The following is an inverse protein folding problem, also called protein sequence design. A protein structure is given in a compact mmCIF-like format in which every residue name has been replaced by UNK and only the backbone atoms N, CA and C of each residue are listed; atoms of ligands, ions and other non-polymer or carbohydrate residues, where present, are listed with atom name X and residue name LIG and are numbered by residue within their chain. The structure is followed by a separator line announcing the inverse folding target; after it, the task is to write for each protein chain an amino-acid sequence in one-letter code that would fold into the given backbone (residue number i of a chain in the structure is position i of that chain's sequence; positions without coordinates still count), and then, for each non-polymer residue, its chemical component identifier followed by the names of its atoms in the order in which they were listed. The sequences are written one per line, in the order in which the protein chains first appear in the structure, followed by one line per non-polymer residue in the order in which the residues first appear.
data_IF_924896633140
#
_entry.id   IF_924896633140
#
_cell.length_a   1.000
_cell.length_b   1.000
_cell.length_c   1.000
_cell.angle_alpha   90.00
_cell.angle_beta   90.00
_cell.angle_gamma   90.00
#
_symmetry.space_group_name_H-M   'P 1'
#
loop_
_entity.id
_entity.type
_entity.pdbx_description
1 polymer ?
#
# COMPACT_ATOMS: atom_id res chain seq x y z
N UNK A 1 5.87 -5.73 16.16
CA UNK A 1 6.40 -5.74 14.61
C UNK A 1 5.04 -5.15 14.08
N UNK A 2 5.38 -5.06 12.50
CA UNK A 2 4.22 -4.99 11.56
C UNK A 2 3.30 -6.32 11.21
N UNK A 3 1.82 -6.16 10.96
CA UNK A 3 1.13 -6.78 10.86
C UNK A 3 0.30 -6.49 9.38
N UNK A 4 1.20 -7.51 8.65
CA UNK A 4 0.41 -7.76 7.07
C UNK A 4 -0.95 -8.09 6.71
N UNK A 5 -1.47 -9.03 7.65
CA UNK A 5 -3.01 -9.05 7.63
C UNK A 5 -3.88 -7.56 7.99
N UNK A 6 -3.69 -6.47 8.09
CA UNK A 6 -4.10 -5.59 7.65
C UNK A 6 -4.58 -4.79 7.13
N UNK A 7 -5.57 -4.36 6.45
CA UNK A 7 -5.89 -3.51 5.49
C UNK A 7 -5.23 -2.51 5.80
N UNK A 8 -4.88 -1.57 4.70
CA UNK A 8 -4.48 -0.16 4.32
C UNK A 8 -5.45 0.87 3.53
N UNK A 9 -5.20 2.05 4.10
CA UNK A 9 -6.49 3.05 3.49
C UNK A 9 -6.19 3.99 3.18
N UNK A 10 -6.28 5.22 2.28
CA UNK A 10 -5.86 6.33 2.30
C UNK A 10 -7.53 6.85 2.48
N UNK A 11 -8.05 7.55 3.52
CA UNK A 11 -9.53 8.00 3.17
C UNK A 11 -9.51 9.20 2.44
N UNK A 12 -8.66 10.25 2.26
CA UNK A 12 -8.83 11.25 1.32
C UNK A 12 -8.59 10.85 0.09
N UNK A 13 -7.85 10.19 -0.52
CA UNK A 13 -7.97 9.80 -1.87
C UNK A 13 -8.35 8.59 -1.99
N UNK A 14 -8.91 7.59 -0.81
CA UNK A 14 -9.97 6.75 -0.88
C UNK A 14 -9.49 5.81 -2.07
N UNK A 15 -8.12 4.99 -1.78
CA UNK A 15 -7.80 4.13 -1.42
C UNK A 15 -7.52 3.39 -0.78
N UNK A 16 -8.37 1.60 -0.98
CA UNK A 16 -8.15 0.61 -0.04
C UNK A 16 -6.88 -0.61 -0.54
N UNK A 17 -5.99 -0.98 0.13
CA UNK A 17 -5.10 -2.02 -0.33
C UNK A 17 -5.36 -3.13 1.00
N UNK A 18 -6.07 -4.34 0.36
CA UNK A 18 -6.39 -5.42 1.34
C UNK A 18 -5.49 -6.66 0.73
N UNK A 19 -4.26 -6.96 1.71
CA UNK A 19 -3.44 -7.87 1.30
C UNK A 19 -4.08 -9.18 2.39
N UNK A 20 -4.63 -10.16 1.30
CA UNK A 20 -5.47 -11.26 1.37
C UNK A 20 -4.58 -12.77 2.17
N UNK A 21 -3.22 -12.81 1.31
CA UNK A 21 -2.59 -13.75 1.80
C UNK A 21 -0.68 -13.34 2.34
N UNK A 22 0.18 -13.69 3.00
CA UNK A 22 0.97 -13.18 2.73
C UNK A 22 2.11 -14.32 2.95
N UNK A 23 3.34 -14.58 2.59
CA UNK A 23 4.24 -15.12 2.83
C UNK A 23 5.16 -14.47 3.83
N UNK A 24 5.92 -14.55 4.80
CA UNK A 24 6.67 -14.00 5.40
C UNK A 24 8.28 -14.15 5.03
N UNK A 25 8.48 -15.53 5.05
CA UNK A 25 9.69 -16.08 4.51
C UNK A 25 9.72 -15.64 3.37
N UNK A 26 8.97 -15.24 2.43
CA UNK A 26 9.28 -14.98 0.84
C UNK A 26 9.51 -13.19 0.94
N UNK A 27 9.14 -13.00 1.44
CA UNK A 27 8.53 -11.60 2.02
C UNK A 27 7.79 -11.02 0.71
N UNK A 28 6.60 -11.99 0.63
CA UNK A 28 5.70 -11.75 -0.67
C UNK A 28 4.44 -11.59 -0.22
N UNK A 29 3.20 -11.20 -0.74
CA UNK A 29 2.05 -11.22 -0.51
C UNK A 29 1.01 -10.96 -1.99
N UNK A 30 -0.32 -11.02 -2.17
CA UNK A 30 -1.19 -11.12 -2.90
C UNK A 30 -2.52 -10.91 -1.87
N UNK A 31 -3.07 -9.31 -2.68
CA UNK A 31 -4.28 -9.06 -2.25
C UNK A 31 -5.19 -8.11 -3.50
N UNK A 32 -5.42 -7.23 -3.04
CA UNK A 32 -6.54 -6.57 -4.09
C UNK A 32 -6.02 -4.57 -3.62
N UNK A 33 -5.85 -3.97 -4.60
CA UNK A 33 -5.64 -2.60 -3.86
C UNK A 33 -7.60 -1.87 -5.51
N UNK A 34 -8.26 -1.65 -4.08
CA UNK A 34 -9.79 -0.53 -4.72
C UNK A 34 -9.53 0.66 -4.65
N UNK A 35 -9.64 1.23 -5.36
CA UNK A 35 -10.06 3.08 -5.51
C UNK A 35 -11.76 3.30 -5.65
N UNK A 36 -12.03 4.11 -4.53
CA UNK A 36 -13.57 4.53 -4.45
C UNK A 36 -13.55 6.04 -4.67
N UNK A 37 -14.38 6.26 -5.88
CA UNK A 37 -14.74 7.61 -6.26
C UNK A 37 -15.96 8.05 -5.33
N UNK A 38 -16.25 9.33 -4.32
CA UNK A 38 -17.23 10.05 -4.49
C UNK A 38 -18.37 9.30 -3.36
N UNK A 39 -19.82 9.45 -3.84
CA UNK A 39 -20.65 8.82 -3.81
C UNK A 39 -21.33 7.89 -4.99
N UNK A 40 -20.78 7.93 -5.83
CA UNK A 40 -20.72 7.41 -7.01
C UNK A 40 -20.07 5.83 -7.22
N UNK A 41 -19.41 5.39 -6.78
CA UNK A 41 -19.19 4.29 -6.64
C UNK A 41 -17.84 3.86 -7.00
N UNK A 42 -17.06 2.67 -7.01
CA UNK A 42 -15.91 2.03 -7.19
C UNK A 42 -15.67 2.11 -8.80
N UNK A 43 -14.42 3.50 -8.55
CA UNK A 43 -13.57 3.81 -10.20
C UNK A 43 -12.97 2.47 -10.60
N UNK A 44 -11.93 1.80 -9.97
CA UNK A 44 -11.24 0.50 -10.00
C UNK A 44 -11.54 -0.79 -9.34
N UNK A 45 -12.53 -1.51 -9.19
CA UNK A 45 -12.88 -2.64 -8.65
C UNK A 45 -11.85 -3.75 -9.15
N UNK A 46 -11.83 -3.94 -7.78
CA UNK A 46 -10.51 -5.14 -7.60
C UNK A 46 -9.61 -5.62 -8.68
N UNK A 47 -8.39 -4.23 -8.50
CA UNK A 47 -7.36 -4.63 -8.83
C UNK A 47 -6.68 -5.73 -8.31
N UNK A 48 -6.25 -6.64 -8.28
CA UNK A 48 -5.84 -8.22 -8.03
C UNK A 48 -4.33 -7.45 -7.90
N UNK A 49 -3.51 -7.42 -7.02
CA UNK A 49 -2.83 -7.19 -7.05
C UNK A 49 -1.48 -8.22 -6.17
N UNK A 50 0.00 -8.37 -6.80
CA UNK A 50 1.09 -8.82 -5.92
C UNK A 50 2.10 -8.18 -5.64
N UNK A 51 2.78 -8.29 -4.69
CA UNK A 51 3.84 -7.30 -4.57
C UNK A 51 4.82 -7.81 -2.80
N UNK A 52 5.95 -7.21 -2.72
CA UNK A 52 6.72 -7.54 -1.96
C UNK A 52 6.17 -6.75 -0.20
N UNK A 53 7.19 -6.99 0.47
CA UNK A 53 7.27 -6.30 1.41
C UNK A 53 8.71 -6.61 2.22
N UNK A 54 9.42 -5.71 2.52
CA UNK A 54 10.76 -6.12 3.35
C UNK A 54 10.41 -5.32 5.05
N UNK A 55 11.08 -5.55 6.04
CA UNK A 55 10.78 -5.27 7.43
C UNK A 55 12.26 -4.88 7.92
N UNK A 56 12.92 -4.06 7.44
CA UNK A 56 14.09 -2.90 8.31
C UNK A 56 15.24 -3.86 6.78
N UNK A 57 15.05 -3.40 5.86
CA UNK A 57 16.54 -3.58 5.11
C UNK A 57 17.76 -3.18 5.41
N UNK A 58 18.69 -3.01 4.38
CA UNK A 58 19.90 -2.16 4.45
C UNK A 58 19.81 -0.74 4.92
N UNK A 59 18.36 0.14 4.34
CA UNK A 59 18.33 1.45 4.75
C UNK A 59 17.72 1.52 6.05
N UNK A 60 16.91 0.35 6.69
CA UNK A 60 16.14 0.10 8.09
C UNK A 60 15.23 0.56 7.89
N UNK A 61 15.08 0.72 6.28
CA UNK A 61 13.06 1.21 5.81
C UNK A 61 12.28 0.12 6.07
N UNK A 62 10.67 0.18 6.33
CA UNK A 62 10.01 -1.19 6.28
C UNK A 62 8.81 -0.63 5.23
N UNK A 63 8.77 -1.54 4.01
CA UNK A 63 8.43 -0.80 2.67
C UNK A 63 7.35 -1.96 2.43
N UNK A 64 6.22 -1.46 1.88
CA UNK A 64 5.68 -2.44 1.24
C UNK A 64 5.30 -2.20 -0.29
N UNK A 65 5.79 -2.83 -1.26
CA UNK A 65 5.40 -2.48 -2.75
C UNK A 65 4.67 -3.63 -3.51
N UNK A 66 4.18 -2.74 -4.70
CA UNK A 66 3.40 -3.52 -5.60
C UNK A 66 2.80 -2.97 -6.77
N UNK A 67 2.22 -3.73 -7.96
CA UNK A 67 2.06 -3.35 -9.08
C UNK A 67 0.39 -3.41 -9.64
N UNK A 68 0.05 -2.22 -9.87
CA UNK A 68 -1.45 -2.20 -10.84
C UNK A 68 -1.25 -2.30 -12.27
N UNK A 69 -2.22 -2.78 -12.76
CA UNK A 69 -2.07 -2.49 -14.42
C UNK A 69 -1.35 -0.91 -15.15
N UNK A 70 -1.47 -0.41 -14.25
CA UNK A 70 -1.30 1.41 -14.48
C UNK A 70 -0.10 1.42 -13.85
N UNK A 71 0.11 1.05 -12.87
CA UNK A 71 0.72 1.73 -11.90
C UNK A 71 2.05 1.14 -11.21
N UNK A 72 2.88 1.64 -10.57
CA UNK A 72 3.63 1.19 -9.63
C UNK A 72 3.64 1.99 -7.67
N UNK A 73 3.30 1.41 -7.15
CA UNK A 73 3.40 1.88 -5.70
C UNK A 73 4.61 0.97 -4.61
N UNK A 74 4.44 2.04 -3.47
CA UNK A 74 5.80 2.21 -2.35
C UNK A 74 5.21 2.53 -1.71
N UNK A 75 4.66 1.75 -0.39
CA UNK A 75 4.44 2.20 0.82
C UNK A 75 5.33 2.08 1.63
N UNK A 76 6.19 3.56 2.25
CA UNK A 76 6.95 3.51 3.41
C UNK A 76 6.64 3.43 5.33
N UNK A 77 6.75 2.68 5.63
CA UNK A 77 6.38 3.23 7.28
C UNK A 77 6.51 4.77 8.26
N UNK A 78 5.94 5.22 8.16
CA UNK A 78 6.30 6.36 9.15
C UNK A 78 7.34 6.22 10.01
N UNK A 79 8.20 7.25 9.87
CA UNK A 79 9.51 7.32 11.03
C UNK A 79 9.10 8.43 12.30
N UNK A 80 8.52 8.23 13.59
CA UNK A 80 8.42 9.06 14.32
C UNK A 80 9.08 8.97 15.96
N UNK A 81 9.74 9.51 16.10
CA UNK A 81 10.92 9.56 17.18
C UNK A 81 11.84 8.81 17.22
N UNK A 82 12.25 8.63 16.03
CA UNK A 82 13.74 7.64 15.85
C UNK A 82 12.74 6.01 15.42
N UNK A 83 11.78 5.58 15.64
CA UNK A 83 11.36 4.23 15.42
C UNK A 83 10.07 4.48 14.52
N UNK A 84 10.16 3.14 14.16
CA UNK A 84 8.88 2.78 12.56
C UNK A 84 7.26 3.17 13.33
N UNK A 85 6.57 3.57 12.78
CA UNK A 85 5.22 3.89 13.14
C UNK A 85 4.58 2.93 12.07
N UNK A 86 3.67 1.77 12.47
CA UNK A 86 3.42 1.34 11.79
C UNK A 86 1.74 1.39 11.35
N UNK A 87 1.29 2.49 11.89
CA UNK A 87 -0.20 2.92 12.01
C UNK A 87 -0.17 4.14 10.84
N UNK A 88 0.91 4.33 9.93
CA UNK A 88 1.12 5.27 8.77
C UNK A 88 1.92 5.14 8.32
N UNK A 89 1.59 5.49 7.16
CA UNK A 89 2.62 4.39 5.71
C UNK A 89 2.44 5.77 4.72
N UNK A 90 3.68 5.67 4.14
CA UNK A 90 3.63 7.58 2.92
C UNK A 90 3.61 6.63 2.07
N UNK A 91 2.77 6.17 1.16
CA UNK A 91 2.84 6.10 0.14
C UNK A 91 3.31 6.83 -1.18
N UNK A 92 3.81 6.36 -2.65
CA UNK A 92 4.73 6.77 -3.83
C UNK A 92 3.25 5.64 -4.65
N UNK A 93 3.05 6.76 -5.34
CA UNK A 93 2.60 5.73 -6.61
C UNK A 93 3.52 6.37 -8.05
N UNK A 94 3.52 5.83 -8.66
CA UNK A 94 4.08 6.12 -9.92
C UNK A 94 3.60 5.37 -11.28
N UNK A 95 2.94 6.10 -12.52
CA UNK A 95 2.49 5.88 -13.23
C UNK A 95 3.55 4.73 -14.48
N UNK A 96 2.96 3.74 -14.76
CA UNK A 96 3.41 2.94 -16.09
C UNK A 96 3.47 3.40 -16.90
N UNK A 97 3.28 4.44 -17.50
CA UNK A 97 2.94 4.91 -18.56
C UNK A 97 3.91 6.00 -18.88
N UNK A 98 4.54 5.34 -19.95
CA UNK A 98 6.01 6.29 -20.40
C UNK A 98 5.64 7.69 -21.60
N UNK A 99 4.21 8.01 -21.26
CA UNK A 99 3.98 9.01 -21.74
C UNK A 99 3.40 10.19 -20.54
N UNK A 100 3.34 9.46 -18.86
CA UNK A 100 3.10 10.21 -17.91
C UNK A 100 4.35 11.09 -17.51
N UNK A 101 4.63 12.69 -17.90
CA UNK A 101 5.28 13.45 -17.56
C UNK A 101 5.19 13.79 -15.74
N UNK A 102 3.80 13.25 -15.45
CA UNK A 102 3.48 14.24 -14.02
C UNK A 102 4.04 13.26 -13.00
N UNK A 103 4.41 14.13 -11.74
CA UNK A 103 5.90 13.76 -10.70
C UNK A 103 4.85 12.65 -10.08
N UNK A 104 5.60 11.83 -9.57
CA UNK A 104 5.17 10.86 -8.16
C UNK A 104 4.34 10.78 -7.59
N UNK A 105 2.66 10.64 -7.50
CA UNK A 105 1.95 11.30 -6.57
C UNK A 105 1.84 10.56 -5.44
N UNK A 106 1.91 11.00 -3.95
CA UNK A 106 2.25 11.09 -2.87
C UNK A 106 1.01 11.24 -2.05
N UNK A 107 0.69 9.38 -1.04
CA UNK A 107 -0.27 9.84 -0.52
C UNK A 107 -0.36 9.01 0.65
N UNK A 108 -0.87 9.40 2.05
CA UNK A 108 -0.88 8.91 3.71
C UNK A 108 -1.82 7.40 3.39
N UNK A 109 -1.24 6.70 3.95
CA UNK A 109 -2.37 5.10 4.41
C UNK A 109 -2.22 5.24 5.72
N UNK A 110 -3.28 5.24 6.24
CA UNK A 110 -3.67 4.01 7.45
C UNK A 110 -3.55 2.51 7.82
N UNK A 111 -2.86 1.89 8.71
CA UNK A 111 -3.53 0.89 8.48
C UNK A 111 -4.03 0.24 9.79
N UNK A 112 -4.95 -0.60 9.67
CA UNK A 112 -6.15 -0.86 10.50
C UNK A 112 -6.47 -2.35 10.26
N UNK A 113 -6.69 -3.08 11.85
CA UNK A 113 -7.01 -4.17 11.99
C UNK A 113 -8.31 -4.95 11.10
N UNK A 114 -8.04 -5.53 10.10
CA UNK A 114 -9.88 -5.97 9.94
C UNK A 114 -10.46 -7.11 11.36
N UNK A 115 -11.34 -6.39 11.67
CA UNK A 115 -12.41 -7.30 12.41
C UNK A 115 -12.64 -8.67 11.84
N UNK A 116 -12.12 -9.73 12.19
CA UNK A 116 -12.64 -11.17 11.98
C UNK A 116 -14.22 -11.15 12.24
N UNK A 117 -14.99 -10.94 11.56
CA UNK A 117 -16.51 -10.84 11.22
C UNK A 117 -16.70 -12.54 12.30
#
# INVERSE_FOLDING_TARGET
MPNLDWDYYSETDRYYLQIKNSNQSAGTFDGRLVHRAGSEGVVDKDNKVEGGFSFYDDKQETVIWFDTPSDKWRLVAAYVNGSSNFDTWLAVRTSKSSNDTKSPERFTFKAKQVKAW
#
